data_IF_970362542918
#
_entry.id   IF_970362542918
#
_cell.length_a   1.000
_cell.length_b   1.000
_cell.length_c   1.000
_cell.angle_alpha   90.00
_cell.angle_beta   90.00
_cell.angle_gamma   90.00
#
_symmetry.space_group_name_H-M   'P 1'
#
loop_
_entity.id
_entity.type
_entity.pdbx_description
1 polymer ?
#
# COMPACT_ATOMS: atom_id res chain seq x y z
N UNK A 1 15.58 -6.61 5.25
CA UNK A 1 14.86 -7.37 4.19
C UNK A 1 14.53 -6.03 3.47
N UNK A 2 13.95 -4.78 3.95
CA UNK A 2 13.71 -3.62 2.85
C UNK A 2 14.58 -3.03 2.46
N UNK A 3 15.81 -3.04 2.90
CA UNK A 3 17.42 -2.66 1.90
C UNK A 3 17.62 -3.42 0.76
N UNK A 4 17.08 -4.67 0.76
CA UNK A 4 17.43 -5.51 -0.81
C UNK A 4 16.84 -5.17 -1.95
N UNK A 5 17.29 -5.53 -3.02
CA UNK A 5 16.67 -5.07 -4.34
C UNK A 5 16.08 -6.15 -5.47
N UNK A 6 16.07 -6.17 -6.01
CA UNK A 6 15.39 -7.33 -7.42
C UNK A 6 14.65 -8.00 -6.45
N UNK A 7 15.13 -9.47 -6.60
CA UNK A 7 14.08 -10.58 -6.47
C UNK A 7 13.59 -10.19 -4.89
N UNK A 8 14.27 -9.70 -3.98
CA UNK A 8 13.08 -9.02 -2.51
C UNK A 8 12.49 -8.67 -2.39
N UNK A 9 12.05 -7.32 -3.17
CA UNK A 9 11.30 -6.00 -3.77
C UNK A 9 10.07 -6.91 -4.32
N UNK A 10 10.52 -8.06 -5.51
CA UNK A 10 9.08 -8.31 -6.06
C UNK A 10 8.41 -9.00 -4.95
N UNK A 11 8.56 -9.99 -4.23
CA UNK A 11 8.52 -10.65 -2.66
C UNK A 11 7.64 -9.47 -1.95
N UNK A 12 7.98 -8.80 -1.63
CA UNK A 12 7.47 -7.68 -0.70
C UNK A 12 6.41 -6.85 -1.04
N UNK A 13 6.42 -6.14 -2.58
CA UNK A 13 5.68 -5.81 -3.21
C UNK A 13 3.91 -6.61 -3.61
N UNK A 14 4.52 -7.79 -4.38
CA UNK A 14 3.28 -8.78 -4.21
C UNK A 14 2.61 -9.12 -3.20
N UNK A 15 3.38 -9.01 -2.18
CA UNK A 15 2.56 -9.27 -1.04
C UNK A 15 2.08 -8.28 -0.37
N UNK A 16 2.06 -6.75 -0.45
CA UNK A 16 1.55 -5.78 -0.35
C UNK A 16 0.16 -5.50 -1.17
N UNK A 17 0.22 -6.09 -1.96
CA UNK A 17 -0.75 -6.50 -3.52
C UNK A 17 -1.63 -7.52 -2.92
N UNK A 18 -1.02 -8.66 -2.17
CA UNK A 18 -2.24 -9.56 -1.44
C UNK A 18 -2.49 -8.97 -0.49
N UNK A 19 -1.99 -8.37 0.50
CA UNK A 19 -2.46 -7.45 1.65
C UNK A 19 -3.86 -6.48 0.99
N UNK A 20 -3.37 -5.73 0.15
CA UNK A 20 -4.55 -4.68 -0.44
C UNK A 20 -5.87 -5.39 -0.62
N UNK A 21 -6.14 -6.67 -1.37
CA UNK A 21 -7.16 -7.47 -1.80
C UNK A 21 -7.56 -8.04 -0.64
N UNK A 22 -6.90 -8.47 0.18
CA UNK A 22 -7.25 -9.04 1.91
C UNK A 22 -8.34 -7.85 2.51
N UNK A 23 -7.78 -6.86 2.60
CA UNK A 23 -8.58 -5.72 3.21
C UNK A 23 -9.68 -4.89 2.57
N UNK A 24 -9.56 -4.68 1.17
CA UNK A 24 -10.39 -5.08 -0.18
C UNK A 24 -11.80 -5.59 0.29
N UNK A 25 -11.61 -7.02 0.18
CA UNK A 25 -12.81 -8.06 0.04
C UNK A 25 -13.11 -8.18 2.06
N UNK A 26 -12.27 -7.60 2.77
CA UNK A 26 -12.96 -7.93 4.30
C UNK A 26 -13.57 -6.86 4.44
N UNK A 27 -13.26 -5.28 3.87
CA UNK A 27 -13.84 -3.76 3.77
C UNK A 27 -15.67 -3.64 2.95
N UNK A 28 -15.82 -4.96 2.07
CA UNK A 28 -16.46 -4.68 1.05
C UNK A 28 -17.72 -5.30 1.49
N UNK A 29 -19.23 -4.55 1.75
CA UNK A 29 -20.14 -5.07 2.09
C UNK A 29 -21.23 -6.56 1.21
N UNK A 30 -20.55 -6.39 -0.16
CA UNK A 30 -21.41 -7.42 -1.40
C UNK A 30 -20.07 -8.23 -1.38
N UNK A 31 -18.90 -8.18 -0.40
CA UNK A 31 -18.12 -9.80 -0.50
C UNK A 31 -18.79 -10.85 0.20
N UNK A 32 -18.10 -12.31 0.08
CA UNK A 32 -18.52 -13.11 0.83
C UNK A 32 -17.27 -12.98 2.01
N UNK A 33 -16.45 -12.23 1.67
CA UNK A 33 -15.46 -12.24 2.98
C UNK A 33 -15.81 -11.23 3.98
N UNK A 34 -16.70 -10.81 3.82
CA UNK A 34 -16.87 -8.91 4.32
C UNK A 34 -16.78 -9.34 5.70
N UNK A 35 -15.90 -8.38 6.56
CA UNK A 35 -15.12 -8.62 7.72
C UNK A 35 -15.18 -10.05 8.46
N UNK A 36 -14.60 -10.89 7.12
CA UNK A 36 -14.13 -12.33 7.37
C UNK A 36 -12.70 -12.44 8.43
N UNK A 37 -11.82 -11.38 8.22
CA UNK A 37 -10.54 -11.40 8.62
C UNK A 37 -11.22 -11.39 10.22
N UNK A 38 -10.20 -11.89 11.35
CA UNK A 38 -9.89 -11.88 12.28
C UNK A 38 -9.33 -10.40 12.88
N UNK A 39 -9.94 -9.69 13.82
CA UNK A 39 -9.55 -7.87 14.15
C UNK A 39 -8.16 -8.34 14.80
N UNK A 40 -6.99 -9.25 14.66
CA UNK A 40 -5.76 -9.30 15.32
C UNK A 40 -4.63 -9.22 14.14
N UNK A 41 -5.78 -9.99 13.16
CA UNK A 41 -4.93 -10.05 11.22
C UNK A 41 -5.05 -9.05 10.87
N UNK A 42 -6.47 -8.49 11.02
CA UNK A 42 -6.75 -7.22 10.24
C UNK A 42 -6.25 -6.16 10.91
N UNK A 43 -5.66 -5.83 12.07
CA UNK A 43 -4.80 -4.61 12.85
C UNK A 43 -3.40 -5.25 12.49
N UNK A 44 -2.91 -6.04 12.32
CA UNK A 44 -1.69 -6.12 11.21
C UNK A 44 -1.43 -6.28 9.97
N UNK A 45 -2.73 -5.84 9.11
CA UNK A 45 -2.61 -5.80 7.79
C UNK A 45 -2.42 -4.32 7.49
N UNK A 46 -3.53 -3.79 8.44
CA UNK A 46 -3.43 -2.27 8.52
C UNK A 46 -2.27 -1.20 8.87
N UNK A 47 -1.19 -2.21 10.04
CA UNK A 47 -0.17 -1.32 10.65
C UNK A 47 0.97 -1.69 9.26
N UNK A 48 0.85 -3.21 8.58
CA UNK A 48 1.59 -3.28 7.56
C UNK A 48 1.91 -2.09 6.30
N UNK A 49 0.38 -2.09 6.28
CA UNK A 49 -0.12 -1.00 4.70
C UNK A 49 0.84 0.45 5.34
N UNK A 50 0.76 1.16 6.31
CA UNK A 50 1.53 2.29 7.00
C UNK A 50 2.76 2.05 6.80
N UNK A 51 3.39 0.73 6.93
CA UNK A 51 5.05 0.75 7.49
C UNK A 51 5.88 0.67 5.90
N UNK A 52 5.06 -0.33 4.91
CA UNK A 52 5.20 -0.66 3.30
C UNK A 52 6.03 0.66 3.10
N UNK A 53 4.95 1.70 2.47
CA UNK A 53 5.01 2.92 1.68
C UNK A 53 6.35 3.85 2.65
N UNK A 54 6.24 3.66 4.19
CA UNK A 54 7.36 4.19 5.27
C UNK A 54 8.46 3.89 5.01
N UNK A 55 9.14 2.43 4.19
CA UNK A 55 9.92 2.06 4.56
C UNK A 55 10.40 1.69 2.98
N UNK A 56 9.44 1.62 2.14
CA UNK A 56 10.25 0.94 0.78
C UNK A 56 10.93 2.43 0.00
N UNK A 57 12.26 1.96 -1.13
CA UNK A 57 13.08 2.81 -1.26
C UNK A 57 13.61 2.22 -2.86
N UNK A 58 12.89 0.76 -3.15
CA UNK A 58 12.99 0.15 -4.50
C UNK A 58 11.98 0.84 -5.14
N UNK A 59 12.33 2.34 -6.34
CA UNK A 59 11.16 2.47 -7.03
C UNK A 59 11.01 1.50 -8.27
N UNK A 60 11.39 0.41 -8.72
CA UNK A 60 11.43 -0.44 -9.76
C UNK A 60 9.50 -0.66 -9.88
N UNK A 61 9.62 0.07 -11.01
CA UNK A 61 8.17 -0.45 -11.45
C UNK A 61 8.06 -1.31 -12.24
N UNK A 62 9.12 -1.55 -13.79
CA UNK A 62 9.02 -2.57 -14.49
C UNK A 62 10.75 -2.93 -14.60
N UNK A 63 10.73 -4.48 -14.21
CA UNK A 63 11.77 -4.96 -14.75
C UNK A 63 12.00 -5.66 -15.89
N UNK A 64 13.09 -5.68 -16.72
CA UNK A 64 13.65 -6.84 -18.35
C UNK A 64 13.32 -8.21 -17.65
N UNK A 65 13.76 -8.22 -16.32
CA UNK A 65 14.27 -9.96 -16.08
C UNK A 65 12.75 -10.43 -15.25
N UNK A 66 12.19 -9.17 -14.69
CA UNK A 66 10.86 -10.10 -13.69
C UNK A 66 9.96 -9.54 -13.78
N UNK A 67 9.28 -8.69 -15.15
CA UNK A 67 8.02 -8.12 -15.47
C UNK A 67 7.64 -7.06 -14.31
N UNK A 68 6.95 -6.77 -14.33
CA UNK A 68 6.02 -5.49 -13.02
C UNK A 68 6.73 -6.05 -11.88
N UNK A 69 6.99 -5.31 -11.29
CA UNK A 69 7.72 -5.08 -9.89
C UNK A 69 6.62 -4.27 -9.15
N UNK A 70 6.49 -2.88 -9.66
CA UNK A 70 5.24 -1.91 -9.17
C UNK A 70 5.44 -1.66 -7.41
N UNK A 71 6.35 -1.49 -7.30
CA UNK A 71 6.93 -1.73 -5.41
C UNK A 71 6.22 -0.30 -5.11
N UNK A 72 6.20 1.01 -5.55
CA UNK A 72 4.99 1.58 -4.99
C UNK A 72 3.50 1.75 -5.27
N UNK A 73 3.50 1.01 -6.55
CA UNK A 73 2.11 0.97 -6.77
C UNK A 73 1.28 -0.06 -6.13
N UNK A 74 1.43 -0.79 -6.02
CA UNK A 74 0.58 -2.20 -4.71
C UNK A 74 1.06 -1.57 -3.48
N UNK A 75 2.35 -0.85 -3.12
CA UNK A 75 1.96 0.20 -1.66
C UNK A 75 1.18 1.00 -1.84
N UNK A 76 1.10 1.20 -3.11
CA UNK A 76 -0.09 2.80 -2.69
C UNK A 76 -1.31 2.30 -2.66
N UNK A 77 -1.60 1.10 -3.67
CA UNK A 77 -2.82 0.13 -3.19
C UNK A 77 -2.97 -0.53 -1.76
N UNK A 78 -2.42 -0.77 -1.40
CA UNK A 78 -2.34 -1.38 0.08
C UNK A 78 -2.60 -0.13 1.01
N UNK A 79 -2.08 1.13 0.67
CA UNK A 79 -2.45 2.39 1.98
C UNK A 79 -3.51 2.34 1.31
N UNK A 80 -3.96 2.94 0.45
CA UNK A 80 -5.87 3.50 -0.06
C UNK A 80 -6.42 2.12 0.20
N UNK A 81 -6.46 0.70 0.61
CA UNK A 81 -7.22 0.01 1.20
C UNK A 81 -7.27 0.34 2.85
N UNK A 82 -6.00 0.49 3.36
CA UNK A 82 -6.35 0.88 5.16
C UNK A 82 -6.62 1.98 4.98
N UNK A 83 -6.10 3.10 4.57
CA UNK A 83 -7.45 4.67 4.59
C UNK A 83 -8.85 4.37 4.39
N UNK A 84 -9.58 3.40 3.40
CA UNK A 84 -10.63 3.42 3.23
C UNK A 84 -11.37 2.22 4.05
N UNK A 85 -10.78 1.55 4.64
CA UNK A 85 -11.34 0.43 5.67
C UNK A 85 -11.77 0.98 6.89
N UNK A 86 -13.22 0.44 6.74
CA UNK A 86 -14.27 1.07 8.03
C UNK A 86 -13.87 0.74 9.29
N UNK A 87 -12.49 -0.12 9.35
CA UNK A 87 -12.13 0.26 11.09
C UNK A 87 -10.74 0.47 11.09
N UNK A 88 -10.54 1.71 10.20
CA UNK A 88 -9.19 1.98 10.49
C UNK A 88 -9.77 3.31 11.18
N UNK A 89 -8.79 3.64 12.39
CA UNK A 89 -9.19 4.56 13.53
C UNK A 89 -8.91 5.64 12.81
N UNK A 90 -9.47 6.80 12.52
CA UNK A 90 -9.47 8.07 11.97
C UNK A 90 -8.60 9.11 12.99
N UNK A 91 -8.21 8.78 13.99
CA UNK A 91 -6.62 9.49 14.57
C UNK A 91 -6.01 9.21 14.06
N UNK A 92 -5.66 7.85 13.60
CA UNK A 92 -4.33 7.83 13.19
C UNK A 92 -4.06 8.57 11.39
N UNK A 93 -5.02 9.10 10.66
CA UNK A 93 -4.75 9.66 9.50
C UNK A 93 -4.00 10.69 9.45
N UNK A 94 -3.69 11.30 10.45
CA UNK A 94 -1.85 12.62 10.14
C UNK A 94 -0.56 11.10 9.66
N UNK A 95 -0.51 9.71 10.24
CA UNK A 95 0.75 8.75 9.85
C UNK A 95 0.72 9.12 8.40
N UNK A 96 -0.75 8.68 7.52
CA UNK A 96 -0.81 8.74 6.00
C UNK A 96 -0.16 9.54 5.20
N UNK A 97 -0.58 11.00 5.69
CA UNK A 97 -0.05 12.62 5.19
C UNK A 97 1.34 12.65 5.81
N UNK A 98 2.21 12.14 6.98
CA UNK A 98 3.52 11.93 7.25
C UNK A 98 4.33 10.78 6.32
N UNK A 99 3.63 10.04 5.86
CA UNK A 99 4.29 8.52 5.03
C UNK A 99 4.15 9.61 3.59
N UNK A 100 3.45 9.66 3.02
CA UNK A 100 3.08 10.81 2.04
C UNK A 100 3.93 12.10 2.01
N UNK A 101 4.20 12.47 2.92
CA UNK A 101 5.01 13.88 2.92
C UNK A 101 6.45 13.32 2.89
N UNK A 102 7.03 12.13 3.23
CA UNK A 102 8.10 11.90 3.77
C UNK A 102 8.29 10.72 2.09
N UNK A 103 7.62 10.60 1.58
CA UNK A 103 7.53 9.59 0.71
C UNK A 103 8.31 10.82 -0.44
N UNK A 104 7.27 11.75 -0.78
CA UNK A 104 7.96 13.12 -2.03
C UNK A 104 8.66 13.72 -1.75
N UNK A 105 9.24 13.86 -0.32
CA UNK A 105 10.52 14.73 -0.19
C UNK A 105 11.76 14.21 -0.47
N UNK A 106 11.43 13.04 -0.30
CA UNK A 106 13.06 11.52 -0.57
C UNK A 106 12.97 10.92 -2.01
N UNK A 107 12.00 11.43 -2.69
CA UNK A 107 12.21 10.79 -4.05
C UNK A 107 12.94 12.17 -5.00
N UNK A 108 13.67 11.29 -5.53
CA UNK A 108 14.65 12.71 -6.67
C UNK A 108 14.08 12.12 -8.13
N UNK A 109 13.43 11.19 -8.08
CA UNK A 109 12.85 10.65 -9.40
C UNK A 109 11.19 10.66 -9.67
N UNK A 110 10.64 10.83 -11.04
CA UNK A 110 9.86 10.26 -11.20
C UNK A 110 9.14 9.32 -11.17
N UNK A 111 7.47 9.42 -10.83
CA UNK A 111 7.18 7.93 -10.70
C UNK A 111 6.65 7.72 -11.80
N UNK A 112 6.60 6.02 -12.69
CA UNK A 112 6.17 5.68 -13.68
C UNK A 112 5.76 4.67 -13.56
N UNK A 113 5.23 4.05 -14.64
CA UNK A 113 4.45 2.71 -14.34
C UNK A 113 3.20 3.09 -13.27
N UNK A 114 2.28 4.34 -13.80
CA UNK A 114 1.46 4.16 -12.79
C UNK A 114 1.33 4.74 -11.67
N UNK A 115 2.34 4.74 -10.91
CA UNK A 115 2.41 4.84 -9.50
C UNK A 115 2.09 6.09 -8.87
N UNK A 116 1.76 7.38 -9.44
CA UNK A 116 1.82 8.39 -9.18
C UNK A 116 -0.18 8.86 -8.94
N UNK A 117 -0.73 8.18 -10.06
CA UNK A 117 -1.86 8.01 -10.11
C UNK A 117 -2.46 6.95 -8.81
N UNK A 118 -1.69 6.20 -8.50
CA UNK A 118 -2.22 5.17 -7.60
C UNK A 118 -1.57 5.72 -5.85
N UNK A 119 -0.89 6.80 -6.31
CA UNK A 119 -0.59 7.46 -4.94
C UNK A 119 -1.26 8.58 -4.43
N UNK A 120 -1.92 9.03 -5.43
CA UNK A 120 -3.24 10.38 -5.48
C UNK A 120 -4.16 9.56 -5.05
N UNK A 121 -4.43 8.27 -4.98
CA UNK A 121 -5.92 7.30 -4.70
C UNK A 121 -6.14 7.68 -2.93
N UNK A 122 -4.94 7.17 -2.24
CA UNK A 122 -4.77 7.47 -0.97
C UNK A 122 -5.48 9.06 -0.41
N UNK A 123 -5.42 9.86 -0.84
CA UNK A 123 -5.92 11.10 -0.66
C UNK A 123 -7.13 11.36 -0.76
N UNK A 124 -7.64 10.93 -2.56
CA UNK A 124 -8.88 11.52 -2.76
C UNK A 124 -10.00 10.51 -2.72
N UNK A 125 -9.92 8.41 -2.75
CA UNK A 125 -10.43 7.54 -2.34
C UNK A 125 -11.52 7.74 -0.82
N UNK A 126 -10.79 7.99 0.00
CA UNK A 126 -11.18 8.05 1.80
C UNK A 126 -12.30 9.34 1.43
N UNK A 127 -12.19 9.92 0.30
CA UNK A 127 -13.41 11.69 0.55
C UNK A 127 -14.30 11.34 -0.41
N UNK A 128 -14.45 10.44 -1.27
CA UNK A 128 -15.18 9.97 -2.12
C UNK A 128 -16.69 9.59 -1.23
#
# INVERSE_FOLDING_TARGET
EIDKVGLSTLERSFRALIYANLLSADANQQSVFYQGLQSEIRNVLLNQGLHYLSKEKDTTGFSSQYGWVHSFAHGADLLTEVVCHPDFPINRIHEVFDILGKLFKRMSILFTDDEDWRLARVIYEPIL
#
